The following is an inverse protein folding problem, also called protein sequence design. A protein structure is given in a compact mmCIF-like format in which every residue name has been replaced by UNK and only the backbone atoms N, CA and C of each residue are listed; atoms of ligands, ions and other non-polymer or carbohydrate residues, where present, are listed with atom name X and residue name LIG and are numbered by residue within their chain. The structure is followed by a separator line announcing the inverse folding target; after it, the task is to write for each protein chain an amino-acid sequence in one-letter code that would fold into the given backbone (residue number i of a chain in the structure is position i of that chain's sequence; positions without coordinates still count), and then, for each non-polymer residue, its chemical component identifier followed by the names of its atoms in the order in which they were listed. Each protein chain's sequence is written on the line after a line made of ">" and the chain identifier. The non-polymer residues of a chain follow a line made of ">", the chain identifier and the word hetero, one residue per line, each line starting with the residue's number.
data_IF_908257273606
#
_entry.id   IF_908257273606
#
_cell.length_a   1.000
_cell.length_b   1.000
_cell.length_c   1.000
_cell.angle_alpha   90.00
_cell.angle_beta   90.00
_cell.angle_gamma   90.00
#
_symmetry.space_group_name_H-M   'P 1'
#
loop_
_entity.id
_entity.type
_entity.pdbx_description
1 polymer ?
#
# COMPACT_ATOMS: atom_id res chain seq x y z
N UNK A 1 16.60 -17.84 6.58
CA UNK A 1 15.36 -17.79 6.82
C UNK A 1 14.80 -17.80 5.57
N UNK A 2 13.76 -18.81 4.81
CA UNK A 2 13.63 -19.45 3.71
C UNK A 2 12.65 -18.38 3.73
N UNK A 3 11.93 -17.88 2.37
CA UNK A 3 10.90 -16.90 1.69
C UNK A 3 10.38 -17.30 1.37
N UNK A 4 9.94 -18.67 1.17
CA UNK A 4 8.91 -19.80 0.65
C UNK A 4 7.71 -20.21 1.65
N UNK A 5 7.69 -20.06 2.41
CA UNK A 5 6.90 -20.69 3.49
C UNK A 5 5.53 -19.77 3.88
N UNK A 6 5.51 -18.31 3.26
CA UNK A 6 3.86 -18.09 3.50
C UNK A 6 2.76 -18.11 2.69
N UNK A 7 2.07 -19.01 2.65
CA UNK A 7 0.75 -19.37 2.07
C UNK A 7 0.03 -18.19 1.42
N UNK A 8 -0.38 -18.38 0.12
CA UNK A 8 -0.89 -17.41 -0.06
C UNK A 8 -2.11 -17.54 0.43
N UNK A 9 -2.90 -18.53 0.95
CA UNK A 9 -3.89 -18.30 2.19
C UNK A 9 -4.43 -17.59 3.39
N UNK A 10 -2.63 -16.98 3.65
CA UNK A 10 -2.47 -16.65 4.67
C UNK A 10 -2.19 -15.37 4.55
N UNK A 11 -2.30 -14.35 3.39
CA UNK A 11 -2.30 -13.15 2.79
C UNK A 11 -3.62 -12.39 3.50
N UNK A 12 -3.84 -11.48 3.86
CA UNK A 12 -4.47 -10.60 4.00
C UNK A 12 -4.76 -9.96 2.64
N UNK A 13 -6.55 -10.35 1.93
CA UNK A 13 -6.92 -9.41 1.23
C UNK A 13 -7.53 -7.86 1.45
N UNK A 14 -7.07 -7.01 1.04
CA UNK A 14 -7.19 -5.52 0.86
C UNK A 14 -7.54 -4.60 0.07
N UNK A 15 -8.33 -4.02 0.41
CA UNK A 15 -9.30 -2.70 -0.61
C UNK A 15 -8.72 -1.99 -0.14
N UNK A 16 -8.34 -1.79 -2.05
CA UNK A 16 -7.91 -0.17 -2.22
C UNK A 16 -9.52 0.43 -2.74
N UNK A 17 -9.08 2.06 -1.38
CA UNK A 17 -10.57 2.93 -1.73
C UNK A 17 -9.30 4.35 -2.31
N UNK A 18 -9.73 4.32 -3.73
CA UNK A 18 -8.83 6.22 -4.13
C UNK A 18 -8.51 6.85 -3.16
N UNK A 19 -7.58 7.59 -3.01
CA UNK A 19 -7.32 8.84 -1.97
C UNK A 19 -7.86 8.60 -1.14
N UNK A 20 -8.85 7.64 -0.03
CA UNK A 20 -9.83 6.80 1.10
C UNK A 20 -8.42 6.39 1.59
N UNK A 21 -8.34 5.15 1.60
CA UNK A 21 -7.55 3.77 2.36
C UNK A 21 -7.02 2.80 1.54
N UNK A 22 -6.17 2.33 1.86
CA UNK A 22 -5.98 0.86 1.60
C UNK A 22 -5.41 -0.59 2.58
N UNK A 23 -7.06 -1.08 2.70
CA UNK A 23 -7.48 -1.95 3.86
C UNK A 23 -6.99 -1.65 4.54
N UNK A 24 -6.39 -1.41 6.07
CA UNK A 24 -6.60 -0.71 7.50
C UNK A 24 -5.76 0.80 7.55
N UNK A 25 -4.96 0.66 6.43
CA UNK A 25 -4.60 2.00 6.13
C UNK A 25 -4.84 3.12 5.32
N UNK A 26 -5.46 4.23 6.17
CA UNK A 26 -5.82 5.91 5.26
C UNK A 26 -5.06 6.63 5.35
N UNK A 27 -4.88 6.93 4.40
CA UNK A 27 -4.20 8.72 3.81
C UNK A 27 -4.06 9.91 4.82
N UNK A 28 -2.82 10.34 4.91
CA UNK A 28 -2.88 11.38 6.13
C UNK A 28 -2.81 10.77 7.47
N UNK A 29 -3.10 9.53 8.10
CA UNK A 29 -2.30 8.95 9.15
C UNK A 29 -1.24 8.99 9.87
N UNK A 30 -0.76 9.58 10.70
CA UNK A 30 0.70 9.75 11.47
C UNK A 30 1.49 8.29 11.22
N UNK A 31 2.42 7.56 11.40
CA UNK A 31 3.35 6.51 11.49
C UNK A 31 2.48 5.95 13.07
N UNK A 32 2.57 6.48 14.04
CA UNK A 32 1.62 5.80 15.56
C UNK A 32 0.20 5.15 14.79
N UNK A 33 -0.13 5.89 14.23
CA UNK A 33 -1.47 5.68 13.59
C UNK A 33 -1.83 4.07 12.88
N UNK A 34 -0.50 4.27 11.74
CA UNK A 34 -0.15 3.62 10.92
C UNK A 34 0.53 2.35 11.56
N UNK A 35 1.01 2.27 12.68
CA UNK A 35 1.42 1.14 13.22
C UNK A 35 0.34 0.62 14.34
N UNK A 36 -0.49 1.09 14.72
CA UNK A 36 -1.55 0.54 15.16
C UNK A 36 -2.98 -0.26 14.85
N UNK A 37 -2.90 0.26 13.03
CA UNK A 37 -3.52 -0.61 11.77
C UNK A 37 -2.64 -1.59 11.94
N UNK A 38 -1.74 -1.83 11.51
CA UNK A 38 -0.99 -2.95 11.20
C UNK A 38 -0.51 -3.72 12.69
N UNK A 39 -1.24 -3.86 13.69
CA UNK A 39 -1.77 -4.71 14.57
C UNK A 39 0.25 -4.25 15.67
N UNK A 40 0.54 -3.07 15.19
CA UNK A 40 1.35 -2.37 16.29
C UNK A 40 2.31 -3.02 16.04
N UNK A 41 2.57 -3.27 14.41
CA UNK A 41 3.89 -3.59 13.72
C UNK A 41 4.93 -2.52 14.04
N UNK A 42 6.34 -2.99 13.89
CA UNK A 42 7.46 -1.90 14.40
C UNK A 42 7.81 -1.66 12.92
N UNK A 43 7.59 -0.32 12.64
CA UNK A 43 8.71 -0.37 11.13
C UNK A 43 10.02 0.42 11.23
N UNK A 44 10.48 0.06 10.61
CA UNK A 44 11.76 0.99 10.25
C UNK A 44 11.89 1.83 9.77
N UNK A 45 12.16 3.00 10.38
CA UNK A 45 11.87 4.35 9.89
C UNK A 45 13.00 4.75 8.97
N UNK A 46 12.52 5.39 8.53
CA UNK A 46 14.45 6.03 7.76
C UNK A 46 13.40 7.01 6.91
N UNK A 47 14.09 8.50 7.39
CA UNK A 47 14.12 9.59 7.17
C UNK A 47 14.86 10.02 5.79
N UNK A 48 14.41 10.87 5.00
CA UNK A 48 15.36 10.76 3.62
C UNK A 48 15.72 12.46 3.94
N UNK A 49 16.94 12.27 3.84
CA UNK A 49 18.29 13.13 4.43
C UNK A 49 17.41 14.37 3.35
N UNK A 50 16.78 15.51 4.14
CA UNK A 50 16.99 16.70 3.55
C UNK A 50 16.11 16.86 2.79
N UNK A 51 14.67 16.03 2.65
CA UNK A 51 13.74 16.32 1.70
C UNK A 51 12.35 16.37 2.76
N UNK A 52 12.25 16.29 3.49
CA UNK A 52 10.80 16.20 4.43
C UNK A 52 10.17 15.02 3.80
N UNK A 53 10.57 13.97 3.22
CA UNK A 53 9.86 12.71 2.90
C UNK A 53 10.17 11.23 3.75
N UNK A 54 9.17 11.08 4.71
CA UNK A 54 10.02 9.63 5.92
C UNK A 54 9.27 8.59 4.80
N UNK A 55 9.76 7.24 5.25
CA UNK A 55 8.94 6.39 4.85
C UNK A 55 9.81 5.04 6.29
N UNK A 56 8.51 4.72 6.39
CA UNK A 56 8.41 3.13 6.98
C UNK A 56 8.30 2.06 6.91
N UNK A 57 9.40 1.14 6.91
CA UNK A 57 8.98 -0.55 6.32
C UNK A 57 8.56 -1.30 7.62
N UNK A 58 7.50 -1.91 7.07
CA UNK A 58 7.03 -2.80 7.79
C UNK A 58 7.29 -4.58 7.26
N UNK A 59 8.64 -5.09 7.82
CA UNK A 59 9.26 -5.93 7.04
C UNK A 59 7.61 -7.32 7.34
N UNK A 60 7.38 -7.05 8.75
CA UNK A 60 6.47 -8.66 8.69
C UNK A 60 4.95 -8.23 7.98
N UNK A 61 5.02 -7.22 7.49
CA UNK A 61 3.74 -7.09 6.32
C UNK A 61 3.80 -7.03 4.83
N UNK A 62 5.44 -6.81 5.15
CA UNK A 62 5.84 -6.42 3.79
C UNK A 62 5.04 -4.88 2.78
N UNK A 63 5.09 -3.96 3.83
CA UNK A 63 4.28 -2.76 3.79
C UNK A 63 5.29 -1.86 3.58
N UNK A 64 5.75 -0.51 3.19
CA UNK A 64 6.69 0.66 3.07
C UNK A 64 5.35 1.60 2.80
N UNK A 65 5.43 2.43 4.07
CA UNK A 65 4.40 3.47 4.45
C UNK A 65 5.41 4.81 3.93
N UNK A 66 5.22 5.87 2.95
CA UNK A 66 5.98 7.24 2.25
C UNK A 66 5.06 8.22 3.51
N UNK A 67 5.69 8.96 4.28
CA UNK A 67 4.68 9.88 5.04
C UNK A 67 5.60 11.33 4.26
N UNK A 68 4.84 12.59 4.12
CA UNK A 68 5.06 13.84 3.19
C UNK A 68 5.51 14.50 4.27
N UNK A 69 5.52 15.75 4.03
CA UNK A 69 6.70 16.77 5.44
C UNK A 69 5.37 16.97 6.21
N UNK A 70 4.11 16.86 6.17
CA UNK A 70 3.27 16.85 7.56
C UNK A 70 3.72 15.49 8.48
N UNK A 71 4.44 14.76 7.72
CA UNK A 71 4.59 12.92 8.33
C UNK A 71 2.79 12.46 8.11
N UNK A 72 2.17 12.66 7.58
CA UNK A 72 0.92 12.05 7.03
C UNK A 72 1.27 10.65 6.10
N UNK A 73 0.60 10.23 5.95
CA UNK A 73 0.95 9.05 5.11
C UNK A 73 0.52 9.38 3.67
N UNK A 74 0.75 9.48 2.83
CA UNK A 74 0.58 9.70 1.36
C UNK A 74 0.80 8.58 0.05
N UNK A 75 1.68 7.74 0.95
CA UNK A 75 1.72 6.84 -0.13
C UNK A 75 1.88 5.10 0.81
N UNK A 76 1.34 4.10 -0.22
CA UNK A 76 1.56 2.56 0.55
C UNK A 76 2.20 2.08 -0.60
N UNK A 77 3.34 1.63 -0.64
CA UNK A 77 4.00 0.62 -1.52
C UNK A 77 4.14 -0.98 -0.76
N UNK A 78 3.37 -1.81 -1.76
CA UNK A 78 2.77 -3.17 -1.07
C UNK A 78 3.79 -3.62 -2.06
N UNK A 79 4.59 -5.02 -1.26
CA UNK A 79 5.56 -6.06 -1.80
C UNK A 79 4.39 -6.67 -2.39
N UNK A 80 4.71 -7.21 -3.66
CA UNK A 80 4.14 -8.13 -4.36
C UNK A 80 4.18 -9.72 -4.14
N UNK A 81 5.44 -9.95 -3.84
CA UNK A 81 5.69 -10.99 -3.20
C UNK A 81 5.63 -11.68 -1.94
N UNK A 82 5.67 -10.63 -0.72
CA UNK A 82 4.91 -10.84 0.68
C UNK A 82 4.13 -10.27 1.06
N UNK A 83 3.57 -9.03 0.59
CA UNK A 83 2.77 -8.18 1.23
C UNK A 83 1.29 -8.64 1.14
N UNK A 84 0.37 -8.00 1.41
CA UNK A 84 -1.04 -7.96 1.20
C UNK A 84 -1.83 -8.08 0.06
N UNK A 85 -2.58 -8.71 -0.61
CA UNK A 85 -3.46 -8.99 -2.19
C UNK A 85 -3.88 -7.96 -2.01
N UNK A 86 -4.24 -7.04 -2.57
CA UNK A 86 -4.74 -5.29 -3.02
C UNK A 86 -5.50 -5.70 -3.90
N UNK A 87 -6.93 -5.09 -3.77
CA UNK A 87 -8.09 -5.00 -5.24
C UNK A 87 -8.51 -3.73 -4.78
N UNK A 88 -8.76 -3.58 -6.28
CA UNK A 88 -9.53 -2.33 -6.32
C UNK A 88 -10.61 -2.16 -7.22
N UNK A 89 -11.92 -2.05 -6.04
CA UNK A 89 -13.08 -2.49 -6.72
C UNK A 89 -13.22 -4.18 -6.98
N UNK A 90 -13.06 -4.68 -8.42
CA UNK A 90 -13.13 -5.88 -9.09
C UNK A 90 -11.88 -5.95 -9.90
N UNK A 91 -10.68 -5.16 -9.54
CA UNK A 91 -9.33 -5.19 -10.27
C UNK A 91 -8.84 -5.62 -9.07
N UNK A 92 -7.41 -6.70 -9.49
CA UNK A 92 -6.75 -7.56 -8.63
C UNK A 92 -5.68 -6.68 -8.91
N UNK A 93 -4.34 -5.82 -7.88
CA UNK A 93 -3.47 -4.83 -8.39
C UNK A 93 -2.37 -5.86 -8.30
N UNK A 94 -2.08 -7.09 -7.56
CA UNK A 94 -1.00 -7.84 -7.07
C UNK A 94 -1.19 -9.24 -7.93
N UNK A 95 0.21 -9.54 -8.47
CA UNK A 95 0.40 -10.25 -8.96
C UNK A 95 0.29 -10.77 -10.19
N UNK A 96 -0.56 -9.18 -11.09
CA UNK A 96 -0.84 -9.05 -12.41
C UNK A 96 0.51 -8.52 -13.31
N UNK A 97 0.64 -8.36 -14.57
CA UNK A 97 1.31 -7.72 -14.93
C UNK A 97 0.72 -6.13 -15.01
N UNK A 98 2.17 -5.40 -14.57
CA UNK A 98 2.04 -3.87 -14.34
C UNK A 98 0.98 -3.31 -15.39
N UNK A 99 1.38 -3.29 -17.08
CA UNK A 99 0.96 -2.50 -18.05
C UNK A 99 -0.99 -3.08 -17.85
N UNK A 100 -0.77 -4.40 -17.56
CA UNK A 100 -2.63 -4.80 -17.93
C UNK A 100 -3.39 -4.09 -16.31
N UNK A 101 -2.52 -3.88 -15.53
CA UNK A 101 -3.33 -3.25 -14.29
C UNK A 101 -3.58 -1.54 -14.61
N UNK A 102 -2.42 -1.14 -15.09
CA UNK A 102 -2.76 0.34 -15.53
C UNK A 102 -3.71 0.51 -16.26
N UNK A 103 -4.11 -0.36 -17.40
CA UNK A 103 -4.95 -0.09 -18.33
C UNK A 103 -6.58 -0.74 -17.99
N UNK A 104 -6.68 -1.65 -17.05
CA UNK A 104 -7.83 -1.85 -15.90
C UNK A 104 -8.09 -0.11 -15.34
N UNK A 105 -7.15 0.20 -14.45
CA UNK A 105 -7.48 1.63 -13.80
C UNK A 105 -8.16 2.30 -14.47
N UNK A 106 -7.05 2.68 -15.45
CA UNK A 106 -7.79 3.16 -16.78
C UNK A 106 -9.01 3.62 -17.29
N UNK A 107 -9.69 1.98 -17.55
CA UNK A 107 -10.72 1.88 -18.00
C UNK A 107 -11.56 2.21 -16.70
N UNK A 108 -11.18 1.63 -15.33
CA UNK A 108 -12.25 2.07 -14.58
C UNK A 108 -12.60 3.56 -14.22
N UNK A 109 -11.43 4.19 -14.17
CA UNK A 109 -11.44 5.89 -14.64
C UNK A 109 -12.81 6.65 -15.30
N UNK A 110 -12.13 6.01 -16.68
CA UNK A 110 -13.05 5.88 -17.69
C UNK A 110 -14.97 6.09 -17.64
N UNK A 111 -15.04 4.69 -16.79
CA UNK A 111 -16.46 4.36 -16.72
C UNK A 111 -17.26 5.11 -15.41
N UNK A 112 -15.72 5.52 -14.55
CA UNK A 112 -16.57 6.82 -13.23
C UNK A 112 -16.48 7.96 -13.73
N UNK A 113 -16.39 8.30 -15.56
CA UNK A 113 -16.06 9.39 -15.61
C UNK A 113 -14.80 10.45 -15.07
N UNK A 114 -14.27 9.67 -14.29
CA UNK A 114 -12.80 10.22 -13.88
C UNK A 114 -11.63 10.78 -15.15
N UNK A 115 -11.26 12.25 -14.97
CA UNK A 115 -9.88 12.27 -16.08
C UNK A 115 -8.92 11.32 -15.71
N UNK A 116 -8.17 10.72 -16.75
CA UNK A 116 -6.90 10.12 -16.64
C UNK A 116 -5.81 11.27 -16.62
N UNK A 117 -4.78 11.54 -16.28
CA UNK A 117 -4.08 12.92 -15.76
C UNK A 117 -2.71 11.68 -15.78
#
# INVERSE_FOLDING_TARGET
>A
MHWWNRKPGERSEWLLEPLVKVGPLRFGMNPDEVASALDGAVAHVSQGLGSGIGWGYYTDWGVTALYGEENGLVAVAIDAMDGPLVRLRDIDLIARVPSEVRADIQDLALREGLPCE
#
